data_IF_950149575034
#
_entry.id   IF_950149575034
#
_cell.length_a   1.000
_cell.length_b   1.000
_cell.length_c   1.000
_cell.angle_alpha   90.00
_cell.angle_beta   90.00
_cell.angle_gamma   90.00
#
_symmetry.space_group_name_H-M   'P 1'
#
loop_
_entity.id
_entity.type
_entity.pdbx_description
1 polymer ?
#
# COMPACT_ATOMS: atom_id res chain seq x y z
N UNK A 1 -65.92 26.84 -30.21
CA UNK A 1 -64.62 27.19 -29.47
C UNK A 1 -63.46 25.98 -28.86
N UNK A 2 -62.48 25.59 -29.62
CA UNK A 2 -61.68 23.99 -29.23
C UNK A 2 -60.95 24.41 -28.70
N UNK A 3 -60.78 24.40 -26.92
CA UNK A 3 -59.66 24.60 -26.01
C UNK A 3 -58.62 23.35 -26.34
N UNK A 4 -57.80 23.72 -26.45
CA UNK A 4 -56.58 22.72 -26.53
C UNK A 4 -55.72 23.03 -24.96
N UNK A 5 -56.09 22.01 -24.24
CA UNK A 5 -55.43 22.03 -23.03
C UNK A 5 -53.89 20.95 -23.75
N UNK A 6 -52.88 22.11 -23.54
CA UNK A 6 -51.31 21.60 -23.44
C UNK A 6 -50.91 21.33 -22.66
N UNK A 7 -50.68 19.40 -22.55
CA UNK A 7 -50.13 19.08 -21.54
C UNK A 7 -48.43 19.53 -21.84
N UNK A 8 -48.14 19.79 -20.27
CA UNK A 8 -46.64 20.79 -20.25
C UNK A 8 -45.98 19.28 -19.46
N UNK A 9 -45.47 18.62 -20.44
CA UNK A 9 -44.53 17.64 -19.27
C UNK A 9 -43.45 18.17 -18.91
N UNK A 10 -43.16 18.21 -17.97
CA UNK A 10 -42.02 18.46 -16.71
C UNK A 10 -40.98 17.34 -17.10
N UNK A 11 -40.09 17.31 -17.75
CA UNK A 11 -39.22 16.29 -17.55
C UNK A 11 -38.17 17.38 -16.51
N UNK A 12 -38.50 16.09 -15.07
CA UNK A 12 -37.35 16.57 -13.98
C UNK A 12 -36.01 15.74 -14.39
N UNK A 13 -34.92 16.40 -14.77
CA UNK A 13 -33.51 16.25 -15.34
C UNK A 13 -33.29 15.88 -14.05
N UNK A 14 -33.14 14.12 -13.46
CA UNK A 14 -32.36 13.97 -12.63
C UNK A 14 -31.11 13.78 -12.50
N UNK A 15 -30.09 15.39 -12.30
CA UNK A 15 -28.99 15.18 -12.03
C UNK A 15 -28.02 14.30 -10.79
N UNK A 16 -28.02 12.74 -11.78
CA UNK A 16 -27.10 11.96 -10.70
C UNK A 16 -25.78 13.24 -10.40
N UNK A 17 -26.05 13.86 -9.11
CA UNK A 17 -24.74 14.51 -8.86
C UNK A 17 -23.84 13.13 -8.14
N UNK A 18 -22.76 13.01 -8.75
CA UNK A 18 -21.79 12.22 -8.47
C UNK A 18 -21.52 12.67 -7.16
N UNK A 19 -21.74 12.13 -6.25
CA UNK A 19 -21.50 12.58 -4.90
C UNK A 19 -19.91 11.35 -5.06
N UNK A 20 -18.59 12.06 -5.04
CA UNK A 20 -17.55 11.59 -4.86
C UNK A 20 -17.43 10.66 -3.92
N UNK A 21 -17.53 9.37 -3.64
CA UNK A 21 -17.51 8.60 -2.49
C UNK A 21 -15.81 9.27 -2.06
N UNK A 22 -16.06 9.20 -0.69
CA UNK A 22 -14.71 9.45 -0.28
C UNK A 22 -13.68 8.38 -0.50
N UNK A 23 -12.38 8.87 -0.90
CA UNK A 23 -11.66 7.82 -1.08
C UNK A 23 -10.77 7.42 0.23
N UNK A 24 -10.05 6.02 0.88
CA UNK A 24 -9.73 5.96 1.98
C UNK A 24 -8.60 6.49 1.80
N UNK A 25 -7.45 6.94 2.70
CA UNK A 25 -6.08 7.10 2.61
C UNK A 25 -5.32 5.59 3.15
N UNK A 26 -6.30 4.66 3.61
CA UNK A 26 -5.27 4.01 3.71
C UNK A 26 -6.27 2.45 2.68
N UNK A 27 -4.88 1.46 2.41
CA UNK A 27 -5.52 0.04 1.89
C UNK A 27 -5.06 -0.81 2.73
N UNK A 28 -4.61 -1.89 2.11
CA UNK A 28 -4.10 -3.36 2.32
C UNK A 28 -2.75 -3.00 2.76
N UNK A 29 -2.17 -2.49 2.18
CA UNK A 29 -0.61 -2.15 1.77
C UNK A 29 -0.46 -0.78 1.24
N UNK A 30 0.45 0.11 2.02
CA UNK A 30 0.53 1.37 1.80
C UNK A 30 2.09 1.98 1.87
N UNK A 31 2.53 3.16 0.84
CA UNK A 31 4.38 3.27 1.22
C UNK A 31 3.79 4.54 0.37
N UNK A 32 4.34 5.32 1.45
CA UNK A 32 4.52 6.94 0.66
C UNK A 32 6.55 7.31 0.87
N UNK A 33 6.89 7.59 -0.20
CA UNK A 33 8.22 8.08 -0.32
C UNK A 33 8.00 9.69 -0.52
N UNK A 34 9.36 10.02 0.73
CA UNK A 34 9.57 11.54 0.89
C UNK A 34 11.14 11.74 0.51
N UNK A 35 11.28 13.13 0.08
CA UNK A 35 11.97 13.61 -0.30
C UNK A 35 12.64 14.29 0.34
N UNK A 36 13.90 14.76 0.89
CA UNK A 36 14.89 16.07 1.26
C UNK A 36 15.53 15.96 0.61
N UNK A 37 15.51 17.33 0.04
CA UNK A 37 16.88 17.89 -0.64
C UNK A 37 17.81 18.60 0.39
N UNK A 38 19.09 18.31 0.89
CA UNK A 38 20.11 18.83 1.60
C UNK A 38 21.37 19.33 0.72
N UNK A 39 21.10 20.68 0.73
CA UNK A 39 22.57 21.50 -0.12
C UNK A 39 22.39 20.95 -1.86
N UNK A 40 21.25 20.68 -1.92
CA UNK A 40 21.05 20.40 -3.65
C UNK A 40 21.36 18.84 -3.92
N UNK A 41 21.94 18.01 -2.98
CA UNK A 41 21.82 16.68 -3.05
C UNK A 41 20.21 16.03 -2.46
N UNK A 42 19.37 15.25 -3.19
CA UNK A 42 17.95 14.69 -3.32
C UNK A 42 18.06 13.57 -3.12
N UNK A 43 19.26 12.88 -2.84
CA UNK A 43 19.45 11.16 -2.89
C UNK A 43 19.24 10.79 -1.66
N UNK A 44 18.48 11.00 -0.77
CA UNK A 44 17.42 10.19 0.27
C UNK A 44 16.02 10.35 0.29
N UNK A 45 15.57 9.36 -0.19
CA UNK A 45 14.34 9.26 0.01
C UNK A 45 13.71 8.10 1.00
N UNK A 46 13.31 8.87 1.83
CA UNK A 46 12.75 8.07 3.46
C UNK A 46 11.35 7.30 3.04
N UNK A 47 10.86 6.61 3.72
CA UNK A 47 9.62 5.85 3.72
C UNK A 47 9.13 5.42 4.55
N UNK A 48 7.62 6.04 4.28
CA UNK A 48 6.59 5.38 5.15
C UNK A 48 6.28 4.10 4.83
N UNK A 49 5.80 3.30 5.35
CA UNK A 49 4.71 1.84 4.72
C UNK A 49 3.95 1.65 5.89
N UNK A 50 3.13 0.28 5.44
CA UNK A 50 1.75 -0.43 5.98
C UNK A 50 3.29 -1.79 6.63
N UNK A 51 3.11 -2.16 7.86
CA UNK A 51 3.72 -3.16 8.50
C UNK A 51 2.62 -3.93 9.31
N UNK A 52 1.43 -3.53 8.76
CA UNK A 52 0.26 -4.48 9.39
C UNK A 52 -0.66 -3.73 10.38
N UNK A 53 -1.60 -4.91 10.98
CA UNK A 53 -2.84 -3.82 11.24
C UNK A 53 -2.89 -4.79 12.71
N UNK A 54 -3.76 -3.80 13.69
CA UNK A 54 -4.29 -4.29 15.20
C UNK A 54 -5.32 -3.82 15.40
N UNK A 55 -5.46 -4.25 16.69
CA UNK A 55 -7.30 -4.15 17.40
C UNK A 55 -6.64 -3.52 18.54
N UNK A 56 -7.14 -2.29 18.55
CA UNK A 56 -7.21 -1.61 20.23
C UNK A 56 -8.46 -1.11 20.27
N UNK A 57 -8.79 -1.36 21.88
CA UNK A 57 -10.47 -1.48 22.27
C UNK A 57 -11.26 -1.69 21.11
N UNK A 58 -11.84 -2.37 20.63
CA UNK A 58 -12.63 -2.69 19.30
C UNK A 58 -12.20 -1.57 18.04
N UNK A 59 -11.03 -0.42 17.64
CA UNK A 59 -11.37 -0.20 16.78
C UNK A 59 -9.72 -0.89 16.02
N UNK A 60 -10.11 -0.90 14.69
CA UNK A 60 -8.74 -1.32 13.83
C UNK A 60 -7.98 -0.03 13.61
N UNK A 61 -6.73 -0.58 13.49
CA UNK A 61 -5.60 0.46 13.40
C UNK A 61 -4.39 -0.21 12.40
N UNK A 62 -4.07 0.91 11.45
CA UNK A 62 -3.07 0.53 10.59
C UNK A 62 -1.62 0.70 11.68
N UNK A 63 -0.78 -0.33 11.57
CA UNK A 63 0.67 0.14 11.93
C UNK A 63 1.46 0.37 10.74
N UNK A 64 1.96 1.89 11.26
CA UNK A 64 2.96 1.84 9.99
C UNK A 64 4.44 2.11 10.74
N UNK A 65 5.51 1.68 9.46
CA UNK A 65 6.78 1.66 9.95
C UNK A 65 7.79 2.29 8.72
N UNK A 66 8.98 2.54 9.26
CA UNK A 66 9.89 3.14 8.42
C UNK A 66 10.63 4.37 8.75
N UNK A 67 10.85 5.58 8.31
CA UNK A 67 11.46 7.10 8.49
C UNK A 67 11.42 6.95 9.93
N UNK A 68 13.03 7.72 10.30
CA UNK A 68 13.05 8.71 11.35
C UNK A 68 12.82 8.28 12.88
N UNK A 69 11.47 7.83 13.45
CA UNK A 69 10.89 8.06 14.44
C UNK A 69 10.04 7.36 14.64
N UNK A 70 9.30 5.83 13.73
CA UNK A 70 8.29 4.64 14.39
C UNK A 70 9.31 3.93 14.92
N UNK A 71 9.26 3.62 16.06
CA UNK A 71 9.99 2.86 16.96
C UNK A 71 8.26 2.19 17.63
N UNK A 72 8.23 1.34 16.76
CA UNK A 72 6.58 0.60 16.56
C UNK A 72 5.05 0.77 17.29
N UNK A 73 5.21 2.25 17.51
CA UNK A 73 3.93 2.65 18.69
C UNK A 73 3.17 3.75 17.69
N UNK A 74 3.13 4.00 16.84
CA UNK A 74 2.32 4.51 15.55
C UNK A 74 1.17 3.71 15.29
N UNK A 75 -0.29 3.81 15.87
CA UNK A 75 -1.32 3.50 15.42
C UNK A 75 -2.61 4.20 14.78
N UNK A 76 -2.43 3.87 13.13
CA UNK A 76 -3.29 4.76 12.36
C UNK A 76 -4.86 4.12 12.39
N UNK A 77 -5.36 5.04 13.06
CA UNK A 77 -6.87 4.60 12.62
C UNK A 77 -7.72 5.47 11.63
N UNK A 78 -8.53 5.18 10.47
CA UNK A 78 -9.08 6.03 9.93
C UNK A 78 -10.12 5.48 9.99
N UNK A 79 -11.29 6.63 10.09
CA UNK A 79 -12.81 6.19 10.11
C UNK A 79 -13.78 6.78 9.10
N UNK A 80 -13.88 5.90 8.10
CA UNK A 80 -14.43 6.28 6.40
C UNK A 80 -15.58 6.76 6.86
N UNK A 81 -16.49 6.52 7.67
CA UNK A 81 -18.03 7.18 7.42
C UNK A 81 -17.78 8.38 8.32
N UNK A 82 -16.85 9.24 8.98
CA UNK A 82 -16.75 10.02 9.00
C UNK A 82 -15.40 10.73 8.04
N UNK A 83 -14.67 10.22 7.38
CA UNK A 83 -13.35 11.04 6.48
C UNK A 83 -12.52 11.65 7.38
N UNK A 84 -12.25 10.67 9.10
CA UNK A 84 -11.29 11.13 9.70
C UNK A 84 -10.56 10.36 9.99
N UNK A 85 -9.04 10.96 9.72
CA UNK A 85 -7.93 10.00 10.01
C UNK A 85 -6.93 10.35 11.52
N UNK A 86 -7.11 9.54 12.16
CA UNK A 86 -6.13 9.75 13.71
C UNK A 86 -4.65 8.56 13.71
N UNK A 87 -3.89 9.37 14.50
CA UNK A 87 -2.80 8.81 15.16
C UNK A 87 -2.94 8.60 16.83
N UNK A 88 -2.94 7.22 17.09
CA UNK A 88 -2.62 6.89 18.23
C UNK A 88 -1.14 6.48 19.07
N UNK A 89 -0.88 7.07 19.73
CA UNK A 89 0.74 6.84 20.38
C UNK A 89 0.12 6.25 21.73
N UNK A 90 0.84 5.54 22.03
CA UNK A 90 1.32 5.16 23.47
C UNK A 90 2.86 5.20 24.14
N UNK A 91 2.29 5.83 25.43
CA UNK A 91 3.56 7.26 26.43
C UNK A 91 3.00 6.74 27.70
N UNK A 92 3.90 6.33 27.59
CA UNK A 92 3.52 5.71 30.22
C UNK A 92 2.42 5.07 29.93
N UNK A 93 2.68 3.78 29.25
CA UNK A 93 0.88 2.71 28.89
C UNK A 93 -0.46 3.48 29.10
N UNK A 94 -0.41 4.75 28.66
CA UNK A 94 -1.82 5.46 28.29
C UNK A 94 -1.25 5.68 26.56
N UNK A 95 -2.74 5.77 26.38
CA UNK A 95 -3.32 5.79 24.95
C UNK A 95 -3.31 7.18 24.94
N UNK A 96 -2.90 8.05 23.97
CA UNK A 96 -3.24 9.11 23.37
C UNK A 96 -3.76 9.54 21.66
N UNK A 97 -4.82 9.92 21.29
CA UNK A 97 -5.20 9.96 20.07
C UNK A 97 -5.60 11.53 19.75
N UNK A 98 -4.80 11.66 18.10
CA UNK A 98 -4.81 13.18 17.76
C UNK A 98 -5.50 12.66 16.65
N UNK A 99 -6.12 13.47 16.33
CA UNK A 99 -7.19 13.93 14.80
C UNK A 99 -6.24 14.47 14.18
N UNK A 100 -5.51 13.79 13.05
CA UNK A 100 -4.46 13.78 12.13
C UNK A 100 -5.39 14.94 10.43
N UNK A 101 -5.97 14.17 10.26
CA UNK A 101 -6.80 14.35 8.96
C UNK A 101 -8.70 14.42 9.15
N UNK A 102 -9.23 15.45 8.64
CA UNK A 102 -10.63 15.83 8.37
C UNK A 102 -10.86 16.29 6.95
N UNK A 103 -11.07 14.94 6.19
CA UNK A 103 -11.55 15.30 4.76
C UNK A 103 -12.98 15.74 4.76
N UNK A 104 -13.44 15.97 5.84
CA UNK A 104 -15.20 16.39 5.22
C UNK A 104 -15.02 17.51 5.82
N UNK A 105 -14.15 18.33 6.02
CA UNK A 105 -14.29 19.63 6.00
C UNK A 105 -14.41 20.48 4.30
N UNK A 106 -15.48 21.72 4.47
CA UNK A 106 -15.42 22.69 3.58
C UNK A 106 -14.71 24.06 3.73
N UNK A 107 -14.91 24.71 2.50
CA UNK A 107 -13.72 26.02 2.62
C UNK A 107 -14.01 26.77 3.54
N UNK A 108 -13.74 27.53 4.08
CA UNK A 108 -13.51 28.33 4.97
C UNK A 108 -13.73 27.72 6.34
N UNK A 109 -13.83 26.69 6.65
CA UNK A 109 -13.53 25.82 8.61
C UNK A 109 -12.15 25.86 8.31
N UNK A 110 -12.13 25.83 9.93
CA UNK A 110 -10.47 25.40 10.99
C UNK A 110 -10.95 24.13 11.36
N UNK A 111 -9.51 24.43 11.24
CA UNK A 111 -9.10 22.86 12.34
C UNK A 111 -8.10 23.31 13.09
N UNK A 112 -7.63 22.48 14.20
CA UNK A 112 -6.71 22.55 14.85
C UNK A 112 -5.66 21.24 14.34
N UNK A 113 -4.42 21.57 14.25
CA UNK A 113 -3.39 20.92 13.49
C UNK A 113 -2.51 20.25 14.37
N UNK A 114 -2.19 19.15 14.51
CA UNK A 114 -1.61 18.81 15.87
C UNK A 114 -0.34 17.89 15.17
N UNK A 115 0.99 18.25 15.19
CA UNK A 115 2.17 17.39 14.32
C UNK A 115 2.54 16.84 15.90
N UNK A 116 2.10 15.37 15.79
CA UNK A 116 2.43 15.28 17.17
C UNK A 116 3.63 14.37 17.16
N UNK A 117 4.78 14.52 16.17
CA UNK A 117 6.42 14.03 15.89
C UNK A 117 6.78 14.71 15.27
N UNK A 118 8.22 15.53 16.02
CA UNK A 118 8.94 16.20 15.43
C UNK A 118 9.53 15.88 13.73
N UNK A 119 9.95 17.01 12.96
CA UNK A 119 10.25 18.24 13.69
C UNK A 119 9.49 19.33 13.77
N UNK A 120 8.62 19.52 13.38
CA UNK A 120 7.30 20.32 13.45
C UNK A 120 7.06 20.75 14.76
N UNK A 121 6.01 21.89 15.13
CA UNK A 121 5.93 22.10 16.34
C UNK A 121 4.82 21.51 16.38
N UNK A 122 4.73 20.68 17.84
CA UNK A 122 3.87 19.91 18.08
C UNK A 122 2.05 20.08 17.52
N UNK A 123 2.08 21.58 18.14
CA UNK A 123 0.98 22.11 17.92
C UNK A 123 1.09 23.37 16.83
N UNK A 124 0.65 22.81 15.80
CA UNK A 124 0.68 23.62 14.40
C UNK A 124 -0.04 24.94 14.80
N UNK A 125 -1.10 25.12 15.00
CA UNK A 125 -2.17 25.93 15.76
C UNK A 125 -3.41 25.46 14.65
N UNK A 126 -4.58 27.00 14.44
CA UNK A 126 -5.23 26.27 13.44
C UNK A 126 -5.27 26.92 12.50
N UNK A 127 -5.93 26.43 11.50
CA UNK A 127 -5.59 26.31 9.61
C UNK A 127 -7.08 26.46 9.61
N UNK A 128 -6.98 27.59 8.78
CA UNK A 128 -8.43 27.54 7.73
C UNK A 128 -7.84 27.04 6.06
N UNK A 129 -9.04 26.32 6.06
CA UNK A 129 -9.36 25.70 4.37
C UNK A 129 -9.68 26.45 3.71
N UNK A 130 -8.42 26.89 2.46
CA UNK A 130 -9.10 27.94 1.95
C UNK A 130 -8.99 27.26 0.26
N UNK A 131 -8.74 26.43 0.05
CA UNK A 131 -9.78 25.81 -1.38
C UNK A 131 -9.32 24.52 -1.29
N UNK A 132 -10.81 23.64 -2.62
CA UNK A 132 -10.16 22.60 -2.85
C UNK A 132 -10.40 22.38 -3.78
N UNK A 133 -9.25 21.76 -4.45
CA UNK A 133 -9.20 21.39 -5.78
C UNK A 133 -9.56 20.09 -6.63
N UNK A 134 -9.90 19.98 -7.65
CA UNK A 134 -10.10 18.62 -7.89
C UNK A 134 -9.19 18.36 -8.95
N UNK A 135 -8.10 17.53 -9.21
CA UNK A 135 -7.26 17.48 -10.34
C UNK A 135 -6.97 15.93 -10.01
N UNK A 136 -6.48 15.28 -11.36
CA UNK A 136 -6.05 13.78 -11.59
C UNK A 136 -4.77 13.66 -10.90
N UNK A 137 -4.47 12.51 -10.32
CA UNK A 137 -3.21 12.00 -10.01
C UNK A 137 -3.07 10.76 -11.07
N UNK A 138 -1.74 10.12 -10.28
CA UNK A 138 -0.76 9.15 -11.80
C UNK A 138 -1.51 7.99 -12.09
N UNK A 139 -2.61 7.41 -10.94
CA UNK A 139 -3.75 6.64 -11.37
C UNK A 139 -4.80 7.11 -12.39
N UNK A 140 -4.46 7.87 -12.69
CA UNK A 140 -5.45 8.64 -13.91
C UNK A 140 -6.58 9.16 -13.33
N UNK A 141 -7.19 8.86 -12.04
CA UNK A 141 -8.51 9.00 -11.18
C UNK A 141 -8.50 10.59 -10.69
N UNK A 142 -9.28 11.13 -10.49
CA UNK A 142 -9.51 12.61 -10.01
C UNK A 142 -9.70 12.59 -8.61
N UNK A 143 -8.72 13.22 -7.75
CA UNK A 143 -8.77 13.32 -6.13
C UNK A 143 -9.09 14.97 -5.80
N UNK A 144 -9.52 15.00 -4.51
CA UNK A 144 -9.32 16.28 -3.89
C UNK A 144 -7.67 16.51 -3.24
N UNK A 145 -7.54 17.62 -3.89
CA UNK A 145 -6.13 18.52 -3.25
C UNK A 145 -7.16 19.73 -2.07
N UNK A 146 -7.00 19.38 -0.78
CA UNK A 146 -6.95 20.58 0.25
C UNK A 146 -5.90 21.05 1.02
N UNK A 147 -6.25 22.47 0.72
CA UNK A 147 -4.71 23.59 0.65
C UNK A 147 -5.34 24.46 1.87
N UNK A 148 -4.22 24.46 3.06
CA UNK A 148 -4.56 25.36 4.01
C UNK A 148 -3.60 26.27 4.72
N UNK A 149 -4.07 27.59 4.95
CA UNK A 149 -3.13 28.33 5.28
C UNK A 149 -3.58 28.61 6.85
N UNK A 150 -2.54 29.44 7.49
CA UNK A 150 -2.76 29.39 9.06
C UNK A 150 -3.48 30.77 9.37
N UNK A 151 -4.93 30.13 10.28
CA UNK A 151 -5.46 31.15 10.36
C UNK A 151 -5.44 32.79 11.19
N UNK A 152 -5.92 33.92 11.17
CA UNK A 152 -5.09 35.30 11.43
C UNK A 152 -4.46 34.76 12.80
N UNK A 153 -4.96 34.05 13.35
CA UNK A 153 -4.91 34.31 15.21
C UNK A 153 -3.67 33.12 15.34
N UNK A 154 -3.20 32.08 14.19
CA UNK A 154 -2.40 30.97 14.42
C UNK A 154 -0.64 32.00 14.50
N UNK A 155 -0.58 31.59 15.76
CA UNK A 155 1.47 32.45 15.86
C UNK A 155 2.48 31.17 15.89
N UNK A 156 1.68 30.41 15.35
CA UNK A 156 2.55 29.11 15.78
C UNK A 156 3.31 28.37 14.15
N UNK A 157 2.17 28.64 13.25
CA UNK A 157 2.73 28.42 11.94
C UNK A 157 2.65 29.23 11.02
N UNK A 158 3.47 29.35 10.19
CA UNK A 158 3.92 31.09 9.01
C UNK A 158 3.80 30.93 7.18
N UNK A 159 3.64 28.95 7.10
CA UNK A 159 3.66 28.34 6.08
C UNK A 159 2.26 27.58 6.08
N UNK A 160 2.10 27.05 4.79
CA UNK A 160 1.04 26.44 4.50
C UNK A 160 0.56 24.89 4.59
N UNK A 161 0.25 24.15 4.54
CA UNK A 161 0.00 22.74 4.41
C UNK A 161 -1.39 22.44 3.34
N UNK A 162 -1.08 21.35 2.64
CA UNK A 162 -1.40 20.70 1.62
C UNK A 162 -1.80 19.26 1.62
N UNK A 163 -3.19 18.56 1.49
CA UNK A 163 -3.50 17.52 1.62
C UNK A 163 -4.11 17.13 0.50
N UNK A 164 -3.88 15.65 0.13
CA UNK A 164 -4.28 14.51 -0.79
C UNK A 164 -5.65 13.88 -0.35
N UNK A 165 -6.90 13.97 -0.45
CA UNK A 165 -8.05 12.89 -0.17
C UNK A 165 -6.72 11.81 -0.61
N UNK A 166 -7.22 10.09 -0.15
CA UNK A 166 -6.20 9.15 -0.32
C UNK A 166 -5.12 9.04 -0.11
N UNK A 167 -4.40 10.20 0.14
CA UNK A 167 -2.97 9.89 0.46
C UNK A 167 -2.35 10.95 1.73
N UNK A 168 -2.99 12.03 2.01
CA UNK A 168 -2.82 12.52 2.98
C UNK A 168 -1.99 13.89 3.18
N UNK A 169 -1.09 14.11 3.94
CA UNK A 169 -0.28 15.40 4.16
C UNK A 169 0.93 14.93 2.67
N UNK A 170 1.07 16.19 2.05
CA UNK A 170 2.20 16.20 0.92
C UNK A 170 3.43 16.46 1.60
N UNK A 171 3.43 16.55 3.20
CA UNK A 171 4.88 17.04 4.19
C UNK A 171 4.74 15.60 4.59
N UNK A 172 4.92 15.31 5.94
CA UNK A 172 5.20 14.10 6.73
C UNK A 172 3.93 13.86 6.92
N UNK A 173 3.25 12.10 6.64
CA UNK A 173 2.32 11.55 7.04
C UNK A 173 1.73 11.72 8.60
N UNK A 174 2.69 12.16 9.68
CA UNK A 174 1.96 12.47 10.54
C UNK A 174 2.01 13.97 11.37
N UNK A 175 2.72 14.87 10.28
CA UNK A 175 3.07 16.11 10.50
C UNK A 175 1.56 16.76 9.38
N UNK A 176 0.01 16.89 9.63
CA UNK A 176 -0.71 17.19 8.96
C UNK A 176 -0.87 18.83 8.55
N UNK A 177 0.06 19.87 9.84
CA UNK A 177 0.25 21.21 9.52
C UNK A 177 1.56 21.58 8.79
N UNK A 178 2.47 20.73 8.51
CA UNK A 178 3.40 20.81 7.84
C UNK A 178 4.02 21.45 6.50
N UNK A 179 4.72 22.06 6.49
CA UNK A 179 4.76 22.66 4.61
C UNK A 179 5.44 21.64 4.24
N UNK A 180 4.91 20.69 2.67
CA UNK A 180 5.56 20.08 1.52
C UNK A 180 6.78 21.09 1.19
N UNK A 181 7.98 20.97 1.64
CA UNK A 181 9.03 21.39 0.98
C UNK A 181 10.88 20.65 1.43
N UNK A 182 10.94 20.31 -0.34
CA UNK A 182 11.54 19.44 -0.08
C UNK A 182 12.98 19.96 0.42
N UNK A 183 13.43 21.08 0.31
CA UNK A 183 14.59 21.95 0.88
C UNK A 183 14.77 22.01 2.31
N UNK A 184 13.62 21.35 3.05
CA UNK A 184 13.40 21.44 4.17
C UNK A 184 12.91 20.40 4.79
N UNK A 185 12.20 20.44 5.60
CA UNK A 185 11.46 19.49 6.59
C UNK A 185 11.20 17.95 4.98
N UNK A 186 11.42 18.25 4.21
CA UNK A 186 11.01 17.43 2.90
C UNK A 186 9.41 17.76 2.29
N UNK A 187 9.32 16.84 1.57
CA UNK A 187 8.30 16.27 0.90
C UNK A 187 7.74 15.10 0.31
N UNK A 188 6.18 14.59 0.21
CA UNK A 188 6.24 13.50 -0.76
C UNK A 188 6.21 13.59 -1.88
N UNK A 189 7.36 12.60 -2.45
CA UNK A 189 7.66 12.66 -3.65
C UNK A 189 6.70 11.55 -4.39
N UNK A 190 6.46 10.45 -4.18
CA UNK A 190 5.49 9.21 -4.70
C UNK A 190 4.86 8.65 -3.37
N UNK A 191 3.86 8.23 -3.70
CA UNK A 191 2.75 7.20 -3.15
C UNK A 191 2.06 6.38 -3.98
N UNK A 192 1.97 4.79 -2.91
CA UNK A 192 1.65 3.61 -3.56
C UNK A 192 0.66 3.24 -2.93
N UNK A 193 -0.25 2.48 -3.47
CA UNK A 193 -1.69 1.77 -2.44
C UNK A 193 -1.35 0.46 -3.74
N UNK A 194 -1.57 -0.57 -2.76
CA UNK A 194 -1.28 -2.04 -2.97
C UNK A 194 -0.38 -2.43 -4.15
N UNK A 195 0.54 -2.08 -4.19
CA UNK A 195 1.80 -1.43 -5.58
C UNK A 195 1.75 -0.93 -6.30
N UNK A 196 0.50 -0.26 -6.62
CA UNK A 196 -0.08 1.23 -7.67
C UNK A 196 0.38 2.22 -6.67
N UNK A 197 0.98 3.09 -8.01
CA UNK A 197 1.13 4.53 -8.42
C UNK A 197 0.15 5.40 -8.26
N UNK A 198 0.02 5.93 -6.97
CA UNK A 198 -1.53 6.81 -7.16
C UNK A 198 -0.66 8.00 -6.46
N UNK A 199 0.64 8.85 -6.35
CA UNK A 199 0.88 9.73 -6.86
C UNK A 199 2.01 9.84 -7.13
N UNK A 200 2.63 10.86 -7.29
CA UNK A 200 3.89 11.05 -7.91
C UNK A 200 4.14 12.77 -8.27
N UNK A 201 4.88 13.51 -7.81
CA UNK A 201 5.70 14.58 -7.94
C UNK A 201 6.84 14.38 -8.91
N UNK A 202 6.38 14.54 -9.82
CA UNK A 202 7.51 14.65 -11.17
C UNK A 202 8.38 15.37 -11.90
N UNK A 203 7.98 17.05 -11.23
CA UNK A 203 8.70 18.09 -11.80
C UNK A 203 10.12 17.74 -10.59
N UNK A 204 10.33 16.89 -9.52
CA UNK A 204 10.96 16.49 -8.93
C UNK A 204 11.72 15.21 -8.85
N UNK A 205 11.16 14.23 -9.34
CA UNK A 205 11.66 12.91 -9.14
C UNK A 205 11.13 12.47 -10.74
N UNK A 206 12.54 11.50 -11.45
CA UNK A 206 12.09 10.88 -12.80
C UNK A 206 10.95 9.67 -13.19
N UNK A 207 11.12 9.03 -11.64
CA UNK A 207 10.40 7.86 -11.57
C UNK A 207 9.96 7.55 -10.25
N UNK A 208 9.17 7.02 -10.21
CA UNK A 208 8.66 6.43 -8.34
C UNK A 208 8.05 5.08 -9.03
N UNK A 209 9.37 4.51 -8.11
CA UNK A 209 9.43 2.85 -7.87
C UNK A 209 9.02 2.54 -6.38
N UNK A 210 7.82 1.21 -5.94
CA UNK A 210 7.92 1.00 -4.85
C UNK A 210 9.68 0.45 -4.52
N UNK A 211 9.37 0.74 -3.27
CA UNK A 211 10.65 0.11 -2.02
C UNK A 211 10.25 -1.15 -1.19
N UNK A 212 9.50 -1.04 -0.73
CA UNK A 212 8.96 -2.32 -0.02
C UNK A 212 7.92 -2.79 -0.50
N UNK A 213 6.96 -2.14 -1.68
CA UNK A 213 5.82 -3.14 -1.67
C UNK A 213 6.04 -3.33 -3.15
N UNK A 214 7.63 -3.60 -3.67
CA UNK A 214 7.58 -4.87 -4.33
C UNK A 214 6.97 -6.24 -3.99
N UNK A 215 5.92 -6.16 -4.16
CA UNK A 215 5.60 -7.62 -3.97
C UNK A 215 6.57 -8.58 -5.32
N UNK A 216 7.38 -9.45 -4.17
CA UNK A 216 8.22 -10.53 -5.17
C UNK A 216 6.78 -10.43 -6.23
N UNK A 217 7.21 -10.31 -7.46
CA UNK A 217 6.32 -10.98 -8.36
C UNK A 217 6.64 -12.34 -8.26
N UNK A 218 5.93 -13.23 -7.76
CA UNK A 218 6.01 -14.37 -8.22
C UNK A 218 6.46 -14.83 -9.40
N UNK A 219 7.62 -14.82 -9.23
CA UNK A 219 8.53 -15.75 -10.44
C UNK A 219 7.31 -17.04 -10.29
N UNK A 220 6.60 -17.46 -10.98
CA UNK A 220 5.93 -18.56 -11.27
C UNK A 220 7.04 -19.62 -11.16
N UNK A 221 6.96 -20.51 -10.00
CA UNK A 221 7.76 -21.43 -10.51
C UNK A 221 7.03 -22.41 -11.98
N UNK A 222 8.16 -22.35 -12.61
CA UNK A 222 7.83 -22.69 -14.54
C UNK A 222 7.29 -23.97 -13.84
N UNK A 223 6.08 -23.81 -15.35
CA UNK A 223 4.58 -25.13 -15.83
C UNK A 223 5.69 -26.40 -15.62
N UNK A 224 6.12 -27.43 -14.92
CA UNK A 224 6.78 -28.39 -15.06
C UNK A 224 5.66 -29.77 -15.44
N UNK A 225 5.77 -30.04 -16.49
CA UNK A 225 4.90 -31.12 -16.86
C UNK A 225 5.61 -32.42 -16.46
N UNK A 226 4.53 -33.70 -15.69
CA UNK A 226 4.84 -34.43 -15.03
C UNK A 226 3.70 -35.75 -15.70
N UNK A 227 4.64 -36.69 -16.10
CA UNK A 227 4.29 -37.64 -16.40
C UNK A 227 4.67 -39.21 -16.15
N UNK A 228 3.53 -39.86 -16.03
CA UNK A 228 4.44 -41.38 -15.83
C UNK A 228 4.16 -42.49 -16.91
N UNK A 229 4.84 -42.94 -17.49
CA UNK A 229 5.13 -43.41 -18.43
C UNK A 229 6.36 -45.01 -18.02
N UNK A 230 5.49 -46.04 -18.49
CA UNK A 230 6.66 -47.86 -18.58
C UNK A 230 7.29 -47.11 -17.71
N UNK A 231 7.01 -47.90 -16.29
CA UNK A 231 7.99 -47.54 -15.01
C UNK A 231 8.36 -46.14 -15.02
N UNK A 232 8.68 -45.84 -15.24
CA UNK A 232 9.39 -44.30 -15.50
C UNK A 232 8.77 -42.96 -15.11
N UNK A 233 9.16 -41.80 -14.23
CA UNK A 233 8.64 -40.72 -13.72
C UNK A 233 8.91 -39.57 -14.86
N UNK A 234 8.66 -38.79 -15.35
CA UNK A 234 9.21 -37.92 -16.74
C UNK A 234 8.61 -36.66 -16.15
N UNK A 235 9.91 -35.53 -15.80
CA UNK A 235 9.34 -34.18 -15.79
C UNK A 235 10.03 -33.20 -16.79
N UNK A 236 9.22 -32.29 -17.47
CA UNK A 236 9.64 -31.84 -18.62
C UNK A 236 9.64 -29.97 -18.45
N UNK A 237 10.41 -29.52 -18.44
CA UNK A 237 10.61 -27.92 -18.13
C UNK A 237 11.49 -28.33 -17.43
N UNK A 238 12.40 -28.77 -16.83
CA UNK A 238 12.70 -28.64 -15.58
C UNK A 238 14.43 -27.73 -15.65
N UNK A 239 14.79 -27.18 -16.09
CA UNK A 239 15.54 -26.22 -16.18
C UNK A 239 15.86 -25.56 -14.41
N UNK A 240 14.68 -25.10 -14.26
CA UNK A 240 14.74 -24.08 -13.02
C UNK A 240 14.61 -25.31 -11.43
N UNK A 241 14.69 -26.66 -11.99
CA UNK A 241 14.79 -27.46 -11.04
C UNK A 241 16.36 -27.67 -10.23
N UNK A 242 16.44 -28.15 -8.60
CA UNK A 242 18.29 -27.87 -8.36
C UNK A 242 17.87 -28.76 -7.19
N UNK A 243 16.30 -28.96 -6.50
CA UNK A 243 16.47 -30.56 -6.16
C UNK A 243 15.41 -31.15 -6.55
N UNK A 244 15.02 -32.44 -6.04
CA UNK A 244 14.39 -33.55 -6.15
C UNK A 244 13.75 -34.64 -5.07
N UNK A 245 12.87 -34.37 -4.40
CA UNK A 245 12.68 -35.69 -4.04
C UNK A 245 11.43 -36.23 -3.80
N UNK A 246 11.49 -36.93 -3.15
CA UNK A 246 10.48 -38.17 -3.44
C UNK A 246 9.92 -39.00 -2.29
N UNK A 247 9.17 -38.78 -1.41
CA UNK A 247 8.34 -39.42 -0.22
C UNK A 247 7.25 -40.46 -0.30
N UNK A 248 7.07 -41.62 0.26
CA UNK A 248 5.95 -42.31 0.14
C UNK A 248 4.80 -41.44 1.30
N UNK A 249 3.65 -42.25 1.46
CA UNK A 249 2.59 -41.74 2.20
C UNK A 249 2.71 -41.89 3.59
N UNK A 250 4.22 -42.70 4.72
CA UNK A 250 4.42 -42.97 5.93
C UNK A 250 5.79 -41.28 5.67
N UNK A 251 5.36 -40.31 4.69
CA UNK A 251 6.54 -39.66 4.84
C UNK A 251 8.41 -39.81 4.72
N UNK A 252 8.80 -41.85 4.08
CA UNK A 252 10.18 -41.88 3.86
C UNK A 252 10.12 -41.56 2.57
N UNK A 253 11.67 -40.85 2.74
CA UNK A 253 12.22 -40.56 1.45
C UNK A 253 12.85 -41.54 0.22
N UNK A 254 12.54 -41.84 -0.71
CA UNK A 254 12.78 -42.98 -1.70
C UNK A 254 14.06 -42.45 -2.56
N UNK A 255 13.92 -41.05 -2.80
CA UNK A 255 14.69 -40.32 -3.49
C UNK A 255 14.98 -38.64 -3.15
N UNK A 256 16.19 -38.54 -3.35
CA UNK A 256 16.77 -36.87 -2.97
C UNK A 256 17.92 -36.94 -4.02
N UNK A 257 17.49 -36.10 -5.43
CA UNK A 257 18.87 -35.83 -5.97
C UNK A 257 19.17 -34.48 -6.28
N UNK A 258 19.84 -33.60 -6.51
CA UNK A 258 20.39 -32.36 -7.34
C UNK A 258 20.26 -32.70 -8.63
N UNK A 259 20.37 -31.18 -9.64
CA UNK A 259 20.26 -31.36 -10.95
C UNK A 259 20.94 -30.11 -11.06
N UNK A 260 21.69 -29.75 -11.67
CA UNK A 260 22.47 -28.75 -12.34
C UNK A 260 21.39 -28.42 -14.08
N UNK A 261 20.22 -27.81 -13.85
CA UNK A 261 20.14 -26.94 -14.99
C UNK A 261 20.15 -28.18 -16.02
N UNK A 262 18.86 -29.02 -16.17
CA UNK A 262 18.26 -29.97 -16.79
C UNK A 262 17.19 -29.58 -17.23
N UNK A 263 16.97 -30.12 -18.95
CA UNK A 263 15.56 -29.34 -19.53
C UNK A 263 14.59 -30.67 -19.35
N UNK A 264 15.31 -32.01 -18.85
CA UNK A 264 14.24 -33.10 -18.83
C UNK A 264 15.03 -33.69 -17.71
N UNK A 265 13.84 -34.62 -16.64
CA UNK A 265 14.57 -35.03 -15.69
C UNK A 265 13.68 -36.81 -15.71
N UNK A 266 14.31 -38.01 -15.51
CA UNK A 266 13.59 -39.20 -15.79
C UNK A 266 14.04 -39.81 -14.24
N UNK A 267 13.10 -40.62 -13.66
CA UNK A 267 13.00 -41.25 -12.26
C UNK A 267 12.72 -42.32 -12.80
N UNK A 268 12.99 -43.68 -12.63
CA UNK A 268 12.62 -45.09 -12.54
C UNK A 268 11.71 -45.50 -11.63
N UNK A 269 10.66 -45.33 -11.32
CA UNK A 269 9.86 -46.11 -10.49
C UNK A 269 10.08 -47.61 -10.40
N UNK A 270 10.84 -48.25 -10.80
CA UNK A 270 10.83 -49.69 -10.88
C UNK A 270 11.01 -50.58 -9.45
N UNK A 271 10.17 -51.20 -9.44
CA UNK A 271 9.98 -51.69 -7.34
C UNK A 271 9.58 -50.61 -6.67
N UNK A 272 8.98 -49.38 -6.92
CA UNK A 272 7.54 -49.33 -6.84
C UNK A 272 6.61 -49.87 -6.32
N UNK A 273 6.08 -49.46 -4.92
CA UNK A 273 4.48 -49.99 -4.77
C UNK A 273 3.48 -49.13 -5.77
N UNK A 274 2.65 -49.58 -5.78
CA UNK A 274 1.52 -49.29 -6.40
C UNK A 274 0.49 -48.31 -5.39
N UNK A 275 1.21 -46.83 -5.25
CA UNK A 275 1.04 -46.01 -4.54
C UNK A 275 0.35 -44.22 -4.99
N UNK A 276 0.23 -43.57 -4.23
CA UNK A 276 0.32 -42.03 -4.02
C UNK A 276 1.83 -41.86 -3.49
N UNK A 277 2.73 -40.93 -4.30
CA UNK A 277 4.01 -39.99 -3.61
C UNK A 277 3.76 -39.48 -3.87
N UNK A 278 4.43 -38.12 -2.76
CA UNK A 278 4.67 -36.53 -3.06
C UNK A 278 5.89 -36.55 -3.36
N UNK A 279 6.47 -35.64 -4.73
CA UNK A 279 7.42 -34.85 -5.23
C UNK A 279 7.32 -33.66 -4.57
N UNK A 280 8.61 -33.30 -3.82
CA UNK A 280 9.42 -32.00 -3.46
C UNK A 280 10.18 -31.78 -4.36
N UNK A 281 10.10 -30.41 -5.60
CA UNK A 281 10.81 -29.87 -6.44
C UNK A 281 11.33 -28.56 -5.35
N UNK A 282 12.70 -28.37 -5.07
CA UNK A 282 13.02 -27.53 -5.19
C UNK A 282 13.95 -26.12 -6.40
N UNK A 283 13.34 -25.01 -6.78
CA UNK A 283 13.80 -24.55 -7.90
C UNK A 283 14.98 -23.60 -7.33
N UNK A 284 15.21 -22.73 -8.38
CA UNK A 284 16.25 -21.09 -8.19
C UNK A 284 15.76 -20.48 -6.65
N UNK A 285 16.13 -19.97 -5.85
CA UNK A 285 15.71 -19.19 -5.14
C UNK A 285 15.08 -19.84 -3.55
N UNK A 286 15.34 -21.05 -3.45
CA UNK A 286 14.95 -22.09 -2.48
C UNK A 286 13.09 -22.57 -2.70
N UNK A 287 12.73 -21.61 -3.82
CA UNK A 287 11.21 -21.91 -3.90
C UNK A 287 10.94 -23.13 -3.93
N UNK A 288 10.05 -23.95 -3.79
CA UNK A 288 9.59 -25.54 -3.30
C UNK A 288 7.89 -25.48 -3.92
N UNK A 289 7.59 -26.62 -4.76
CA UNK A 289 6.69 -27.09 -5.03
C UNK A 289 6.64 -28.47 -4.90
N UNK A 290 5.26 -29.19 -4.39
CA UNK A 290 4.88 -29.92 -4.44
C UNK A 290 3.88 -30.56 -4.84
N UNK A 291 4.01 -32.10 -5.84
CA UNK A 291 3.52 -32.49 -7.14
C UNK A 291 3.22 -33.86 -6.39
N UNK A 292 1.40 -34.36 -6.21
CA UNK A 292 1.30 -35.66 -6.49
C UNK A 292 1.18 -36.39 -7.35
N UNK A 293 2.13 -38.13 -7.17
CA UNK A 293 2.00 -38.96 -8.10
C UNK A 293 1.60 -40.16 -7.91
N UNK A 294 1.12 -40.80 -8.98
CA UNK A 294 0.15 -41.72 -8.75
C UNK A 294 0.86 -42.97 -9.78
N UNK A 295 1.74 -43.89 -9.18
CA UNK A 295 2.37 -45.37 -9.63
C UNK A 295 1.23 -46.26 -9.79
N UNK A 296 1.66 -47.09 -10.84
CA UNK A 296 0.65 -48.27 -11.32
C UNK A 296 1.69 -49.27 -11.91
#
# INVERSE_FOLDING_TARGET
MKKHIGFVLIVLFYSTGVAQNYRPMFSELNEWQFLNCFQGDCDLVDTYFTDGDTIVNNKSYKILDGHHYIARNFLFREDISQRKVYLTTIINNSLREYLLYDFSLEVGEEIEMFNPISPFPENGGMFTLTSIEIQPLTDGNFYKHFYFSPSPENTTSSWNAVWIEGVGSLSLINAPGGEPNFDGVGAVCCSFADGENIYSNTERIETCNPNILEAEEEELFPEIEIYNYDGSIYIRNALAVKQLSIYDLQGRSLLSKKYDSTSTITISSEGWRDSVYFMLVKGTKNKTKIFKIITR
#
